data_IF_047717751539
#
_entry.id   IF_047717751539
#
_cell.length_a   1.000
_cell.length_b   1.000
_cell.length_c   1.000
_cell.angle_alpha   90.00
_cell.angle_beta   90.00
_cell.angle_gamma   90.00
#
_symmetry.space_group_name_H-M   'P 1'
#
loop_
_entity.id
_entity.type
_entity.pdbx_description
1 polymer ?
#
# COMPACT_ATOMS: atom_id res chain seq x y z
N UNK A 1 14.94 -10.38 8.68
CA UNK A 1 13.95 -8.56 9.26
C UNK A 1 13.27 -8.01 8.18
N UNK A 2 12.38 -8.07 7.75
CA UNK A 2 11.35 -7.58 6.04
C UNK A 2 11.20 -6.16 6.71
N UNK A 3 12.01 -5.28 5.86
CA UNK A 3 11.77 -4.03 5.89
C UNK A 3 10.44 -3.38 5.26
N UNK A 4 10.45 -2.67 6.13
CA UNK A 4 8.74 -1.86 6.02
C UNK A 4 8.93 -0.63 5.37
N UNK A 5 8.04 -0.52 4.08
CA UNK A 5 8.02 1.15 3.45
C UNK A 5 6.86 1.50 3.84
N UNK A 6 6.97 2.74 3.65
CA UNK A 6 5.91 3.95 3.57
C UNK A 6 5.42 4.31 2.12
N UNK A 7 4.38 3.93 1.56
CA UNK A 7 3.91 3.62 0.17
C UNK A 7 2.55 4.62 0.15
N UNK A 8 2.55 5.68 -0.94
CA UNK A 8 1.62 6.20 -1.76
C UNK A 8 0.95 5.85 -2.81
N UNK A 9 -0.50 5.24 -3.08
CA UNK A 9 -0.32 4.21 -3.64
C UNK A 9 -1.95 5.55 -4.86
N UNK A 10 -1.35 5.15 -6.04
CA UNK A 10 -2.43 5.83 -7.11
C UNK A 10 -4.04 4.99 -6.70
N UNK A 11 -4.93 5.26 -6.11
CA UNK A 11 -6.27 4.57 -6.02
C UNK A 11 -6.92 4.53 -7.09
N UNK A 12 -6.77 5.57 -8.35
CA UNK A 12 -7.65 5.59 -9.16
C UNK A 12 -7.53 4.40 -9.58
N UNK A 13 -5.47 4.27 -10.37
CA UNK A 13 -5.20 3.28 -10.99
C UNK A 13 -5.28 1.53 -10.55
N UNK A 14 -5.38 1.98 -9.46
CA UNK A 14 -5.28 0.16 -8.48
C UNK A 14 -6.97 0.11 -8.66
N UNK A 15 -7.72 1.11 -7.75
CA UNK A 15 -8.74 0.90 -8.46
C UNK A 15 -9.91 0.10 -9.58
N UNK A 16 -9.17 0.80 -10.76
CA UNK A 16 -9.64 0.53 -12.19
C UNK A 16 -8.49 -1.12 -12.55
N UNK A 17 -7.77 -1.32 -11.80
CA UNK A 17 -6.83 -2.60 -12.24
C UNK A 17 -8.13 -3.25 -11.81
N UNK A 18 -7.55 -3.75 -10.26
CA UNK A 18 -8.29 -4.74 -9.78
C UNK A 18 -10.00 -4.97 -9.70
N UNK A 19 -11.11 -3.95 -10.17
CA UNK A 19 -12.13 -4.27 -11.10
C UNK A 19 -12.30 -4.57 -11.82
N UNK A 20 -11.47 -4.51 -12.86
CA UNK A 20 -11.18 -5.01 -14.37
C UNK A 20 -11.15 -6.09 -14.19
N UNK A 21 -9.72 -7.32 -13.14
CA UNK A 21 -9.66 -8.38 -12.89
C UNK A 21 -10.51 -9.08 -12.22
N UNK A 22 -11.79 -8.08 -11.28
CA UNK A 22 -12.59 -8.97 -10.14
C UNK A 22 -13.68 -8.86 -11.55
N UNK A 23 -14.19 -7.88 -12.44
CA UNK A 23 -15.06 -7.88 -13.31
C UNK A 23 -16.11 -7.37 -13.03
N UNK A 24 -16.05 -6.64 -11.53
CA UNK A 24 -16.99 -5.68 -11.19
C UNK A 24 -16.61 -4.57 -10.95
N UNK A 25 -16.96 -3.03 -10.86
CA UNK A 25 -16.80 -1.82 -10.09
C UNK A 25 -16.54 -2.19 -8.53
N UNK A 26 -15.49 -2.12 -8.17
CA UNK A 26 -15.16 -1.59 -6.64
C UNK A 26 -15.35 -0.39 -5.72
N UNK A 27 -16.09 -0.52 -5.01
CA UNK A 27 -16.31 0.85 -4.39
C UNK A 27 -14.74 1.10 -3.75
N UNK A 28 -14.95 2.54 -3.24
CA UNK A 28 -13.16 2.89 -2.97
C UNK A 28 -13.41 2.27 -1.46
N UNK A 29 -14.48 2.05 -0.90
CA UNK A 29 -14.10 0.82 0.61
C UNK A 29 -13.48 -0.15 0.44
N UNK A 30 -14.58 -0.92 -0.70
CA UNK A 30 -13.80 -2.20 -1.22
C UNK A 30 -12.14 -2.70 -1.83
N UNK A 31 -11.66 -1.56 -2.56
CA UNK A 31 -10.30 -1.17 -2.63
C UNK A 31 -9.14 -1.11 -1.33
N UNK A 32 -9.57 -0.33 -0.31
CA UNK A 32 -9.40 0.22 1.02
C UNK A 32 -9.59 -1.11 1.72
N UNK A 33 -10.31 -2.00 1.98
CA UNK A 33 -10.46 -3.50 2.30
C UNK A 33 -9.74 -4.49 1.71
N UNK A 34 -9.33 -4.28 0.63
CA UNK A 34 -8.58 -5.02 -0.20
C UNK A 34 -7.39 -4.74 -0.11
N UNK A 35 -6.65 -3.67 0.01
CA UNK A 35 -5.47 -3.53 0.72
C UNK A 35 -5.04 -3.59 1.81
N UNK A 36 -5.51 -3.69 2.99
CA UNK A 36 -5.63 -4.19 4.00
C UNK A 36 -5.53 -5.93 4.05
N UNK A 37 -6.59 -6.49 3.33
CA UNK A 37 -6.53 -7.74 3.06
C UNK A 37 -5.08 -8.36 2.95
N UNK A 38 -4.45 -7.52 1.54
CA UNK A 38 -3.02 -7.77 1.23
C UNK A 38 -1.85 -7.31 2.36
N UNK A 39 -2.17 -7.21 3.70
CA UNK A 39 -1.21 -6.58 3.98
C UNK A 39 -0.55 -4.82 4.21
N UNK A 40 -1.43 -4.17 3.59
CA UNK A 40 -1.00 -2.44 3.48
C UNK A 40 -1.99 -1.66 4.89
N UNK A 41 -1.19 -1.23 5.76
CA UNK A 41 -2.21 -0.53 6.59
C UNK A 41 -2.12 0.66 6.24
N UNK A 42 -3.24 1.29 6.28
CA UNK A 42 -3.45 2.89 6.16
C UNK A 42 -2.81 3.95 6.88
N UNK A 43 -2.34 5.31 7.10
CA UNK A 43 -2.00 6.12 7.88
C UNK A 43 -2.66 7.24 7.83
N UNK A 44 -2.66 8.20 8.95
CA UNK A 44 -3.49 9.41 8.95
C UNK A 44 -3.32 10.22 7.95
N UNK A 45 -2.16 10.39 7.24
CA UNK A 45 -1.40 11.14 6.27
C UNK A 45 -2.14 10.44 4.83
N UNK A 46 -2.93 9.63 4.60
CA UNK A 46 -3.25 9.10 3.77
C UNK A 46 -2.43 8.01 2.60
N UNK A 47 -1.40 7.98 3.10
CA UNK A 47 0.07 7.03 2.58
C UNK A 47 -0.40 5.36 3.54
N UNK A 48 0.35 4.52 3.25
CA UNK A 48 -0.01 2.96 3.05
C UNK A 48 0.99 2.60 3.90
N UNK A 49 1.36 1.74 4.96
CA UNK A 49 2.75 0.76 5.53
C UNK A 49 2.62 -0.40 4.68
N UNK A 50 3.11 -1.14 4.02
CA UNK A 50 3.48 -2.47 3.80
C UNK A 50 5.17 -3.08 4.25
N UNK A 51 4.64 -4.07 3.91
CA UNK A 51 5.98 -4.97 4.17
C UNK A 51 6.54 -5.08 2.89
N UNK A 52 7.84 -5.41 2.33
CA UNK A 52 8.88 -5.50 1.28
C UNK A 52 7.95 -6.31 0.38
N UNK A 53 7.05 -7.42 0.79
CA UNK A 53 6.84 -8.60 0.11
C UNK A 53 5.26 -8.50 -0.66
N UNK A 54 4.93 -7.55 0.32
CA UNK A 54 3.39 -7.39 0.09
C UNK A 54 3.53 -6.13 -1.08
N UNK A 55 4.63 -5.22 -0.82
CA UNK A 55 4.81 -4.01 -2.55
C UNK A 55 4.40 -4.97 -4.07
N UNK A 56 4.98 -6.21 -3.41
CA UNK A 56 5.14 -6.92 -5.04
C UNK A 56 3.71 -7.33 -5.31
N UNK A 57 3.00 -7.10 -4.26
CA UNK A 57 1.08 -7.30 -5.02
C UNK A 57 0.60 -6.01 -5.99
N UNK A 58 1.36 -5.08 -5.32
CA UNK A 58 1.07 -3.92 -6.34
C UNK A 58 2.02 -3.29 -7.90
N UNK A 59 1.50 -3.09 -9.14
CA UNK A 59 2.28 -2.84 -9.83
C UNK A 59 3.28 -1.16 -9.48
N UNK A 60 3.92 -0.91 -10.38
CA UNK A 60 5.09 0.27 -10.33
C UNK A 60 4.13 1.34 -10.79
N UNK A 61 3.61 1.12 -11.79
CA UNK A 61 2.47 1.92 -11.96
C UNK A 61 1.49 2.95 -10.95
N UNK A 62 1.34 1.76 -9.77
CA UNK A 62 0.07 2.67 -8.81
C UNK A 62 1.00 2.93 -7.58
N UNK A 63 2.12 2.83 -7.01
CA UNK A 63 3.38 3.31 -7.17
C UNK A 63 3.64 4.56 -7.10
N UNK A 64 3.09 5.37 -6.14
CA UNK A 64 3.24 7.50 -6.44
C UNK A 64 4.41 7.45 -5.75
N UNK A 65 4.85 7.16 -4.65
CA UNK A 65 6.07 7.00 -3.87
C UNK A 65 6.39 5.91 -3.06
N UNK A 66 7.65 5.47 -2.93
CA UNK A 66 8.03 4.20 -1.77
C UNK A 66 8.92 4.78 -0.99
N UNK A 67 8.76 5.02 0.62
CA UNK A 67 9.77 5.21 1.49
C UNK A 67 9.89 4.33 2.30
N UNK A 68 11.60 4.05 2.51
CA UNK A 68 11.60 2.73 3.52
C UNK A 68 11.62 3.25 4.58
N UNK A 69 10.84 2.87 5.62
CA UNK A 69 10.71 3.28 7.08
C UNK A 69 11.89 2.79 7.76
N UNK A 70 12.85 3.38 7.70
CA UNK A 70 13.94 3.34 8.63
C UNK A 70 13.37 3.36 10.37
N UNK A 71 13.60 2.03 10.97
CA UNK A 71 13.04 2.16 12.44
C UNK A 71 14.48 2.19 12.75
N UNK A 72 14.71 3.48 12.68
CA UNK A 72 16.24 4.13 13.41
C UNK A 72 16.13 3.83 15.05
N UNK A 73 16.68 3.00 15.65
CA UNK A 73 16.97 3.12 17.06
C UNK A 73 16.72 4.19 17.89
N UNK A 74 15.83 4.51 18.22
CA UNK A 74 15.90 5.72 19.61
C UNK A 74 16.46 5.41 20.33
N UNK A 75 17.81 5.36 19.86
CA UNK A 75 19.25 5.42 21.02
C UNK A 75 19.09 6.95 21.18
N UNK A 76 18.42 7.68 22.64
CA UNK A 76 18.05 8.62 22.87
C UNK A 76 18.34 8.13 24.49
N UNK A 77 20.37 8.87 24.81
CA UNK A 77 20.77 8.94 25.65
C UNK A 77 20.01 9.93 26.80
#
# INVERSE_FOLDING_TARGET
MHQTYVVNIDFERLRDRVSAAERKALTPLEIQNWLVQKGFYPRPDGSYVAEEEVLQCLAPSELLSTEPVIIGSTSSH
#
